data_IF_579408742802
#
_entry.id   IF_579408742802
#
_cell.length_a   1.000
_cell.length_b   1.000
_cell.length_c   1.000
_cell.angle_alpha   90.00
_cell.angle_beta   90.00
_cell.angle_gamma   90.00
#
_symmetry.space_group_name_H-M   'P 1'
#
loop_
_entity.id
_entity.type
_entity.pdbx_description
1 polymer ?
#
# COMPACT_ATOMS: atom_id res chain seq x y z
N UNK A 1 9.53 -16.32 -15.92
CA UNK A 1 10.69 -14.95 -15.25
C UNK A 1 10.82 -15.60 -13.56
N UNK A 2 12.37 -15.59 -13.84
CA UNK A 2 12.77 -15.38 -11.77
C UNK A 2 13.08 -14.02 -11.60
N UNK A 3 12.67 -13.93 -10.48
CA UNK A 3 12.80 -12.59 -9.77
C UNK A 3 13.32 -13.07 -8.04
N UNK A 4 14.45 -12.87 -7.96
CA UNK A 4 15.02 -12.91 -6.76
C UNK A 4 15.47 -11.44 -6.33
N UNK A 5 14.38 -11.51 -5.17
CA UNK A 5 14.73 -10.14 -4.04
C UNK A 5 14.79 -10.61 -3.16
N UNK A 6 16.28 -9.70 -2.17
CA UNK A 6 16.74 -10.27 -0.91
C UNK A 6 15.23 -9.28 0.28
N UNK A 7 15.71 -10.20 1.24
CA UNK A 7 14.99 -9.67 2.84
C UNK A 7 15.28 -8.41 3.32
N UNK A 8 16.49 -8.06 2.46
CA UNK A 8 16.97 -6.70 2.81
C UNK A 8 16.51 -5.82 2.37
N UNK A 9 15.86 -5.68 0.96
CA UNK A 9 15.19 -4.58 0.35
C UNK A 9 13.73 -4.32 0.76
N UNK A 10 13.55 -4.70 2.41
CA UNK A 10 11.95 -4.49 2.61
C UNK A 10 12.58 -4.14 4.17
N UNK A 11 11.80 -3.15 4.58
CA UNK A 11 11.60 -2.58 5.74
C UNK A 11 11.53 -3.87 6.83
N UNK A 12 11.80 -4.08 8.28
CA UNK A 12 11.78 -5.59 8.82
C UNK A 12 10.24 -5.17 9.53
N UNK A 13 9.70 -4.18 9.49
CA UNK A 13 8.60 -4.24 9.86
C UNK A 13 7.12 -4.66 9.30
N UNK A 14 7.24 -4.02 8.02
CA UNK A 14 6.59 -4.49 6.72
C UNK A 14 6.93 -6.04 6.39
N UNK A 15 8.16 -6.55 6.34
CA UNK A 15 8.13 -7.79 5.63
C UNK A 15 7.07 -8.80 6.23
N UNK A 16 6.36 -9.21 7.25
CA UNK A 16 5.96 -10.00 7.29
C UNK A 16 4.70 -9.90 6.38
N UNK A 17 4.33 -8.37 6.46
CA UNK A 17 2.98 -8.49 5.87
C UNK A 17 3.16 -8.92 4.02
N UNK A 18 4.42 -9.07 3.67
CA UNK A 18 4.62 -9.13 1.91
C UNK A 18 3.90 -9.82 1.14
N UNK A 19 3.49 -11.44 2.08
CA UNK A 19 3.07 -12.07 1.39
C UNK A 19 1.46 -12.70 2.21
N UNK A 20 1.23 -11.25 3.42
CA UNK A 20 0.23 -12.05 3.68
C UNK A 20 -1.10 -11.88 2.75
N UNK A 21 -2.24 -13.00 2.85
CA UNK A 21 -3.25 -13.85 1.93
C UNK A 21 -4.37 -14.21 3.00
N UNK A 22 -4.41 -13.92 4.19
CA UNK A 22 -5.23 -14.15 5.23
C UNK A 22 -6.31 -13.27 5.91
N UNK A 23 -5.69 -11.94 4.88
CA UNK A 23 -6.51 -10.37 5.30
C UNK A 23 -7.27 -10.42 4.01
N UNK A 24 -8.21 -9.53 3.77
CA UNK A 24 -9.52 -8.59 3.25
C UNK A 24 -8.60 -7.19 2.61
N UNK A 25 -8.29 -7.07 3.84
CA UNK A 25 -7.98 -4.91 4.04
C UNK A 25 -6.66 -5.42 4.83
N UNK A 26 -5.95 -4.19 4.70
CA UNK A 26 -4.42 -3.82 5.53
C UNK A 26 -4.75 -2.26 5.31
N UNK A 27 -5.06 -1.71 6.71
CA UNK A 27 -4.69 -0.42 6.67
C UNK A 27 -3.44 0.03 7.32
N UNK A 28 -2.50 0.90 6.30
CA UNK A 28 -1.07 1.13 6.54
C UNK A 28 -1.43 2.50 6.86
N UNK A 29 -0.41 2.31 8.42
CA UNK A 29 -0.98 4.26 9.14
C UNK A 29 0.44 4.74 9.92
N UNK A 30 1.20 5.51 9.19
CA UNK A 30 2.41 5.79 9.28
C UNK A 30 2.49 7.40 9.05
N UNK A 31 3.60 8.01 9.37
CA UNK A 31 3.96 9.61 9.27
C UNK A 31 4.53 9.72 8.07
N UNK A 32 5.28 10.73 7.44
CA UNK A 32 5.92 10.95 6.51
C UNK A 32 7.56 10.28 6.70
N UNK A 33 8.18 9.52 5.86
CA UNK A 33 9.26 8.79 5.94
C UNK A 33 8.93 7.44 6.50
N UNK A 34 7.57 6.73 6.77
CA UNK A 34 7.56 5.66 7.33
C UNK A 34 8.03 4.43 6.30
N UNK A 35 7.71 4.30 5.11
CA UNK A 35 8.63 3.72 4.36
C UNK A 35 6.74 2.69 3.45
N UNK A 36 5.73 3.16 3.84
CA UNK A 36 4.03 2.61 3.50
C UNK A 36 4.13 2.48 2.06
N UNK A 37 4.17 3.53 1.56
CA UNK A 37 3.99 4.12 0.23
C UNK A 37 4.92 3.16 -0.62
N UNK A 38 6.03 2.95 -0.45
CA UNK A 38 7.19 2.31 -1.32
C UNK A 38 6.51 1.03 -1.21
N UNK A 39 6.38 0.20 0.34
CA UNK A 39 6.19 -1.25 0.41
C UNK A 39 4.86 -1.54 -0.13
N UNK A 40 4.45 -0.63 0.20
CA UNK A 40 2.89 -0.75 -0.76
C UNK A 40 3.15 -1.75 -2.10
N UNK A 41 3.67 -0.82 -3.02
CA UNK A 41 4.37 -0.66 -4.32
C UNK A 41 5.03 -1.63 -4.67
N UNK A 42 6.00 -2.38 -3.83
CA UNK A 42 6.93 -3.81 -3.59
C UNK A 42 5.98 -4.65 -3.20
N UNK A 43 4.96 -4.98 -2.54
CA UNK A 43 4.07 -5.73 -2.50
C UNK A 43 3.21 -5.98 -3.64
N UNK A 44 2.76 -5.36 -4.38
CA UNK A 44 1.95 -5.17 -4.88
C UNK A 44 2.51 -5.58 -6.63
N UNK A 45 3.56 -5.14 -6.64
CA UNK A 45 4.21 -5.87 -7.97
C UNK A 45 4.66 -6.73 -7.78
N UNK A 46 5.05 -7.77 -6.32
CA UNK A 46 5.35 -8.90 -6.09
C UNK A 46 4.34 -10.20 -6.17
N UNK A 47 2.71 -9.75 -6.06
CA UNK A 47 1.88 -10.49 -5.91
C UNK A 47 1.37 -10.21 -7.19
N UNK A 48 1.93 -9.42 -8.00
CA UNK A 48 0.70 -9.31 -9.72
C UNK A 48 1.98 -9.91 -10.28
N UNK A 49 3.35 -10.45 -10.04
CA UNK A 49 4.26 -11.31 -10.90
C UNK A 49 3.88 -12.63 -10.23
N UNK A 50 3.72 -13.53 -9.46
CA UNK A 50 2.72 -14.53 -8.84
C UNK A 50 1.88 -14.74 -9.23
N UNK A 51 0.77 -14.21 -9.78
CA UNK A 51 -0.50 -14.36 -10.11
C UNK A 51 -0.91 -13.35 -10.64
N UNK A 52 -1.58 -13.60 -11.65
CA UNK A 52 -2.10 -12.69 -12.46
C UNK A 52 -2.98 -11.70 -11.97
N UNK A 53 -2.89 -10.29 -11.79
CA UNK A 53 -3.81 -9.48 -10.59
C UNK A 53 -3.99 -8.38 -12.07
N UNK A 54 -5.12 -7.67 -11.19
CA UNK A 54 -5.36 -6.49 -11.85
C UNK A 54 -5.88 -5.31 -10.63
N UNK A 55 -4.71 -4.80 -10.36
CA UNK A 55 -4.96 -3.48 -9.22
C UNK A 55 -5.13 -2.47 -10.09
N UNK A 56 -6.21 -1.63 -8.79
CA UNK A 56 -6.82 -0.34 -8.81
C UNK A 56 -5.93 0.85 -7.88
N UNK A 57 -5.18 1.20 -8.60
CA UNK A 57 -4.51 2.56 -7.68
C UNK A 57 -5.14 3.71 -7.32
N UNK A 58 -5.43 4.27 -6.63
CA UNK A 58 -6.67 5.26 -6.17
C UNK A 58 -5.53 6.46 -5.45
N UNK A 59 -6.21 7.52 -5.67
CA UNK A 59 -6.18 8.68 -4.80
C UNK A 59 -6.77 10.11 -5.02
N UNK A 60 -7.26 10.41 -4.37
CA UNK A 60 -8.56 11.60 -4.53
C UNK A 60 -8.34 12.34 -6.09
N UNK A 61 -7.06 13.38 -6.08
CA UNK A 61 -7.16 13.67 -7.53
C UNK A 61 -6.12 12.80 -8.31
N UNK A 62 -6.22 13.19 -9.78
CA UNK A 62 -5.91 12.49 -10.76
C UNK A 62 -4.42 13.59 -10.57
N UNK A 63 -4.26 14.35 -10.51
CA UNK A 63 -2.71 15.17 -10.76
C UNK A 63 -1.93 14.83 -9.97
N UNK A 64 -2.18 14.08 -8.42
CA UNK A 64 -1.43 13.79 -7.14
C UNK A 64 -1.24 12.73 -7.25
N UNK A 65 -2.28 11.69 -7.87
CA UNK A 65 -1.68 10.21 -8.44
C UNK A 65 -0.72 10.18 -9.36
N UNK A 66 -0.78 11.03 -10.48
CA UNK A 66 0.56 11.13 -11.14
C UNK A 66 1.96 11.29 -11.06
N UNK A 67 2.17 12.36 -9.48
CA UNK A 67 3.04 12.75 -9.03
C UNK A 67 3.57 12.11 -7.65
N UNK A 68 2.96 11.24 -7.18
CA UNK A 68 3.11 9.92 -6.19
C UNK A 68 3.09 8.60 -6.69
N UNK A 69 1.68 8.02 -6.86
CA UNK A 69 1.48 6.64 -6.82
C UNK A 69 1.92 6.54 -8.01
N UNK A 70 2.01 6.97 -9.42
CA UNK A 70 2.88 6.56 -10.52
C UNK A 70 4.01 6.49 -10.63
N UNK A 71 4.80 7.38 -10.32
CA UNK A 71 6.55 7.35 -10.08
C UNK A 71 6.57 6.27 -8.66
N UNK A 72 6.32 6.43 -7.67
CA UNK A 72 6.32 5.36 -7.02
C UNK A 72 6.31 3.85 -7.97
N UNK A 73 5.18 3.53 -8.37
CA UNK A 73 5.11 2.10 -8.97
C UNK A 73 5.75 1.63 -9.96
N UNK A 74 6.43 3.41 -10.92
CA UNK A 74 7.23 3.34 -11.98
C UNK A 74 8.28 2.50 -11.53
N UNK A 75 9.03 3.60 -9.91
CA UNK A 75 10.18 3.78 -9.29
C UNK A 75 10.43 2.02 -9.44
N UNK A 76 9.26 1.20 -8.11
CA UNK A 76 9.48 0.10 -7.96
C UNK A 76 9.86 -0.80 -8.69
N UNK A 77 9.26 -0.55 -9.93
CA UNK A 77 9.21 -1.66 -11.20
C UNK A 77 10.63 -1.45 -11.88
N UNK A 78 11.33 -0.24 -11.77
CA UNK A 78 13.14 0.29 -12.08
C UNK A 78 13.84 -0.83 -10.94
N UNK A 79 13.15 -0.44 -10.32
CA UNK A 79 13.93 -1.03 -9.01
C UNK A 79 14.22 -2.26 -8.62
N UNK A 80 13.06 -3.34 -9.44
CA UNK A 80 13.29 -4.40 -9.48
C UNK A 80 13.60 -5.20 -10.91
N UNK A 81 14.29 -4.44 -11.50
CA UNK A 81 14.54 -4.17 -12.96
C UNK A 81 13.77 -4.97 -13.90
N UNK A 82 12.73 -4.69 -13.90
CA UNK A 82 11.61 -5.31 -14.52
C UNK A 82 10.43 -4.30 -15.57
N UNK A 83 10.93 -2.93 -15.71
CA UNK A 83 10.00 -2.29 -16.52
C UNK A 83 9.98 -2.08 -17.86
N UNK A 84 11.36 -2.82 -18.07
CA UNK A 84 11.81 -2.61 -19.52
C UNK A 84 10.79 -3.80 -19.98
N UNK A 85 10.63 -4.81 -19.45
CA UNK A 85 9.43 -5.64 -19.86
C UNK A 85 7.95 -5.62 -19.84
N UNK A 86 7.49 -4.21 -19.05
CA UNK A 86 6.11 -3.86 -19.08
C UNK A 86 5.76 -3.14 -20.27
N UNK A 87 4.32 -3.70 -20.76
CA UNK A 87 3.73 -2.31 -21.57
C UNK A 87 3.11 -0.66 -20.92
N UNK A 88 3.88 -0.23 -21.12
CA UNK A 88 3.56 1.23 -19.87
C UNK A 88 2.67 1.95 -21.27
N UNK A 89 1.59 2.42 -20.91
CA UNK A 89 0.68 3.85 -21.09
C UNK A 89 0.77 4.85 -19.87
N UNK A 90 1.64 5.79 -20.47
CA UNK A 90 1.65 7.22 -19.49
C UNK A 90 0.34 8.17 -19.84
N UNK A 91 0.11 7.92 -20.80
CA UNK A 91 -1.50 8.88 -21.24
C UNK A 91 -2.71 8.29 -20.14
N UNK A 92 -2.53 6.85 -20.53
CA UNK A 92 -3.99 6.81 -19.29
C UNK A 92 -3.41 5.85 -18.06
N UNK A 93 -2.12 5.98 -17.80
CA UNK A 93 -1.75 5.61 -16.48
C UNK A 93 -1.85 3.76 -16.30
N UNK A 94 -1.60 3.04 -17.12
CA UNK A 94 -1.40 1.92 -17.03
C UNK A 94 -0.20 1.12 -17.44
N UNK A 95 -0.21 -0.33 -16.83
CA UNK A 95 1.37 -0.56 -17.00
C UNK A 95 0.88 -1.89 -16.89
N UNK A 96 1.11 -2.95 -17.58
CA UNK A 96 0.63 -4.40 -18.24
C UNK A 96 2.30 -4.81 -17.79
N UNK A 97 1.89 -6.14 -16.79
CA UNK A 97 3.21 -7.32 -16.70
C UNK A 97 3.40 -8.09 -17.72
N UNK A 98 4.43 -8.73 -18.19
CA UNK A 98 4.59 -10.05 -18.90
C UNK A 98 3.66 -11.58 -18.67
N UNK A 99 3.02 -10.91 -17.60
CA UNK A 99 2.30 -12.35 -17.13
C UNK A 99 0.29 -11.82 -17.04
N UNK A 100 0.51 -10.48 -17.88
CA UNK A 100 -0.66 -9.83 -18.17
C UNK A 100 -1.38 -9.71 -16.57
N UNK A 101 -0.91 -9.47 -15.78
CA UNK A 101 -1.40 -8.51 -14.72
C UNK A 101 -1.38 -7.61 -14.88
N UNK A 102 -2.05 -6.37 -14.60
CA UNK A 102 -2.06 -4.67 -14.68
C UNK A 102 -2.00 -4.08 -13.36
N UNK A 103 -1.99 -2.59 -13.84
CA UNK A 103 -1.62 -1.92 -12.89
C UNK A 103 -2.61 -0.09 -13.61
N UNK A 104 -3.99 0.11 -12.93
CA UNK A 104 -4.92 1.30 -13.70
C UNK A 104 -4.98 2.13 -12.20
N UNK A 105 -4.21 3.51 -12.66
CA UNK A 105 -4.27 3.90 -11.93
C UNK A 105 -5.45 5.31 -12.44
N UNK A 106 -6.53 5.73 -11.60
CA UNK A 106 -6.97 6.70 -11.70
C UNK A 106 -7.28 7.52 -10.17
N UNK A 107 -7.35 8.60 -10.63
CA UNK A 107 -8.03 9.56 -9.27
C UNK A 107 -9.90 9.48 -9.42
N UNK A 108 -10.07 9.72 -8.04
CA UNK A 108 -11.82 9.71 -7.59
C UNK A 108 -12.35 10.93 -8.26
N UNK A 109 -11.83 11.95 -9.32
CA UNK A 109 -12.18 12.92 -10.15
C UNK A 109 -12.98 12.62 -10.69
N UNK A 110 -12.46 10.96 -11.67
CA UNK A 110 -13.20 10.48 -12.51
C UNK A 110 -13.78 9.24 -12.19
N UNK A 111 -14.94 8.99 -11.03
CA UNK A 111 -15.45 8.22 -11.04
C UNK A 111 -16.14 7.62 -12.19
N UNK A 112 -16.69 7.81 -13.27
CA UNK A 112 -17.42 6.80 -14.23
C UNK A 112 -15.72 5.99 -14.84
N UNK A 113 -14.49 6.33 -14.87
CA UNK A 113 -13.99 6.07 -15.44
C UNK A 113 -14.05 4.24 -14.60
N UNK A 114 -13.50 4.46 -13.15
CA UNK A 114 -13.51 3.05 -12.41
C UNK A 114 -14.81 2.34 -12.53
N UNK A 115 -15.50 3.22 -12.95
CA UNK A 115 -16.80 2.02 -12.80
C UNK A 115 -16.55 1.01 -14.44
N UNK A 116 -16.18 1.68 -15.43
CA UNK A 116 -16.00 0.94 -16.47
C UNK A 116 -14.81 -0.27 -16.69
N UNK A 117 -14.28 -0.10 -15.52
CA UNK A 117 -13.07 -1.26 -15.12
C UNK A 117 -13.43 -2.40 -15.06
N UNK A 118 -13.47 -3.26 -15.63
CA UNK A 118 -13.73 -4.72 -15.33
C UNK A 118 -12.80 -5.47 -14.37
N UNK A 119 -13.20 -6.85 -13.85
CA UNK A 119 -12.42 -7.51 -13.23
C UNK A 119 -11.22 -7.65 -12.20
N UNK A 120 -11.07 -6.40 -11.41
CA UNK A 120 -10.24 -5.62 -10.53
C UNK A 120 -10.23 -6.76 -9.49
N UNK A 121 -9.11 -7.36 -9.20
CA UNK A 121 -8.72 -8.19 -8.39
C UNK A 121 -8.23 -7.40 -6.77
N UNK A 122 -7.52 -6.24 -6.88
CA UNK A 122 -7.16 -5.32 -5.54
C UNK A 122 -7.33 -3.94 -6.34
N UNK A 123 -6.82 -3.28 -4.71
CA UNK A 123 -6.59 -1.75 -4.57
C UNK A 123 -5.58 -1.45 -3.72
N UNK A 124 -5.18 -0.41 -4.60
CA UNK A 124 -4.44 0.77 -3.58
C UNK A 124 -4.62 1.87 -3.38
N UNK A 125 -5.56 2.36 -2.07
CA UNK A 125 -6.04 3.72 -2.17
C UNK A 125 -4.71 4.35 -1.29
N UNK A 126 -4.46 5.23 -1.98
CA UNK A 126 -3.44 6.10 -1.01
C UNK A 126 -3.64 7.85 -0.56
N UNK A 127 -3.18 7.88 0.76
CA UNK A 127 -3.99 8.88 1.34
C UNK A 127 -5.34 8.79 1.41
N UNK A 128 -5.81 7.64 2.40
CA UNK A 128 -7.13 7.08 1.98
C UNK A 128 -8.08 8.08 3.10
N UNK A 129 -7.64 8.88 3.89
CA UNK A 129 -7.88 10.03 4.88
C UNK A 129 -9.00 10.94 3.95
N UNK A 130 -8.23 11.42 2.52
CA UNK A 130 -9.03 12.43 1.78
C UNK A 130 -10.43 11.76 1.01
N UNK A 131 -10.38 10.34 0.77
CA UNK A 131 -11.71 9.99 0.40
C UNK A 131 -12.96 9.77 1.43
N UNK A 132 -13.73 9.58 0.97
CA UNK A 132 -15.27 9.52 1.90
C UNK A 132 -15.57 7.80 2.30
N UNK A 133 -15.91 7.45 3.54
CA UNK A 133 -16.34 6.17 3.24
C UNK A 133 -17.07 5.47 2.01
N UNK A 134 -18.07 6.52 1.70
CA UNK A 134 -18.63 5.68 0.51
C UNK A 134 -17.64 5.37 -0.97
N UNK A 135 -17.24 6.05 -1.04
CA UNK A 135 -16.16 5.46 -1.96
C UNK A 135 -15.33 4.83 -1.90
N UNK A 136 -14.77 4.86 -0.25
CA UNK A 136 -14.16 3.06 0.18
C UNK A 136 -15.25 2.03 -0.24
N UNK A 137 -16.24 2.31 0.03
CA UNK A 137 -17.61 1.16 0.15
C UNK A 137 -18.01 0.74 -1.47
N UNK A 138 -17.70 1.69 -2.21
CA UNK A 138 -17.67 1.62 -3.65
C UNK A 138 -16.63 0.79 -4.57
N UNK A 139 -15.83 1.16 -3.74
CA UNK A 139 -14.42 0.46 -4.49
C UNK A 139 -14.14 -0.75 -4.28
N UNK A 140 -14.27 -1.10 -3.07
CA UNK A 140 -14.07 -2.56 -2.30
C UNK A 140 -15.84 -3.33 -2.96
N UNK A 141 -16.78 -3.01 -3.49
CA UNK A 141 -17.70 -3.56 -4.31
C UNK A 141 -17.10 -3.67 -5.88
N UNK A 142 -15.71 -3.78 -6.29
CA UNK A 142 -15.26 -3.18 -7.25
C UNK A 142 -14.67 -4.55 -7.58
N UNK A 143 -14.07 -5.11 -6.36
CA UNK A 143 -12.89 -5.90 -6.17
C UNK A 143 -14.00 -7.52 -6.21
N UNK A 144 -14.32 -8.01 -7.82
CA UNK A 144 -14.88 -8.84 -8.08
C UNK A 144 -14.29 -9.52 -9.60
N UNK A 145 -12.70 -9.50 -9.49
CA UNK A 145 -11.82 -10.41 -9.97
C UNK A 145 -11.72 -11.91 -9.51
N UNK A 146 -12.04 -12.61 -10.29
CA UNK A 146 -11.75 -14.15 -9.77
C UNK A 146 -10.64 -14.58 -9.66
N UNK A 147 -9.84 -15.17 -9.01
CA UNK A 147 -8.56 -15.68 -9.08
C UNK A 147 -8.75 -16.80 -7.85
N UNK A 148 -7.36 -17.65 -7.96
CA UNK A 148 -6.76 -18.48 -7.01
C UNK A 148 -6.26 -18.22 -5.30
N UNK A 149 -6.71 -16.52 -5.42
CA UNK A 149 -6.34 -15.79 -4.74
C UNK A 149 -7.22 -14.88 -3.58
N UNK A 150 -6.68 -14.07 -2.83
CA UNK A 150 -7.64 -13.63 -2.24
C UNK A 150 -7.79 -12.39 -2.30
N UNK A 151 -8.96 -11.68 -2.90
CA UNK A 151 -8.73 -10.11 -3.60
C UNK A 151 -8.46 -9.05 -2.39
N UNK A 152 -7.75 -8.05 -2.03
CA UNK A 152 -7.34 -7.31 -1.38
C UNK A 152 -7.29 -5.70 -1.35
N UNK A 153 -7.43 -5.08 -0.46
CA UNK A 153 -7.29 -3.49 -0.39
C UNK A 153 -6.80 -2.88 0.92
N UNK A 154 -5.86 -2.64 0.26
CA UNK A 154 -4.83 -1.98 0.84
C UNK A 154 -5.06 -0.21 1.04
N UNK A 155 -5.29 0.15 1.79
CA UNK A 155 -5.14 2.08 2.52
C UNK A 155 -4.33 2.40 3.40
N UNK A 156 -3.38 3.16 2.88
CA UNK A 156 -2.58 4.17 3.36
C UNK A 156 -3.15 5.47 3.64
N UNK A 157 -2.58 5.67 5.04
CA UNK A 157 -3.21 7.22 5.64
C UNK A 157 -1.56 7.97 6.69
N UNK A 158 -1.56 8.86 6.86
CA UNK A 158 -1.18 9.71 7.56
C UNK A 158 -1.86 9.28 8.66
N UNK A 159 -1.23 9.56 10.13
CA UNK A 159 -2.34 9.64 11.26
C UNK A 159 -3.32 10.79 11.54
N UNK A 160 -4.31 10.30 11.99
CA UNK A 160 -5.52 11.00 11.42
C UNK A 160 -5.95 11.31 12.63
N UNK A 161 -6.84 12.51 13.08
CA UNK A 161 -7.82 13.07 13.50
C UNK A 161 -9.05 12.32 13.68
N UNK A 162 -9.48 12.26 15.33
CA UNK A 162 -10.90 11.62 15.74
C UNK A 162 -12.46 11.57 15.10
N UNK A 163 -12.16 12.86 13.75
CA UNK A 163 -13.24 13.20 13.10
C UNK A 163 -13.14 12.88 12.23
N UNK A 164 -12.05 12.31 11.58
CA UNK A 164 -11.71 10.95 10.29
C UNK A 164 -12.75 10.05 10.36
N UNK A 165 -13.57 9.83 8.75
CA UNK A 165 -13.58 8.20 9.01
C UNK A 165 -13.39 7.24 8.96
N UNK A 166 -12.07 7.16 9.15
CA UNK A 166 -10.88 5.96 9.09
C UNK A 166 -10.89 6.06 10.54
N UNK A 167 -10.88 6.95 10.98
CA UNK A 167 -10.48 6.59 12.40
C UNK A 167 -11.88 6.07 13.73
N UNK A 168 -13.33 6.86 12.96
CA UNK A 168 -14.59 6.19 13.42
C UNK A 168 -15.00 4.60 12.71
N UNK A 169 -14.28 4.24 11.87
CA UNK A 169 -14.52 3.21 11.06
C UNK A 169 -13.43 1.88 11.57
N UNK A 170 -12.36 2.17 11.70
CA UNK A 170 -10.99 1.15 12.17
C UNK A 170 -11.02 1.65 13.39
N UNK A 171 -10.83 2.30 14.43
CA UNK A 171 -10.07 2.55 15.83
C UNK A 171 -11.55 2.65 16.73
N UNK A 172 -12.78 3.53 16.90
CA UNK A 172 -14.07 4.04 17.29
C UNK A 172 -14.37 2.70 17.28
N UNK A 173 -14.72 2.27 18.46
CA UNK A 173 -15.67 0.86 19.14
C UNK A 173 -14.65 -0.55 18.41
N UNK A 174 -13.59 -0.32 18.25
CA UNK A 174 -13.20 -1.24 17.11
C UNK A 174 -13.36 -1.13 15.73
N UNK A 175 -12.63 -2.13 15.09
CA UNK A 175 -12.66 -2.15 13.42
C UNK A 175 -13.42 -2.88 13.12
N UNK A 176 -14.48 -1.96 12.44
CA UNK A 176 -15.92 -2.39 11.65
C UNK A 176 -15.20 -2.92 10.13
N UNK A 177 -14.35 -3.29 9.63
CA UNK A 177 -13.46 -3.76 8.49
C UNK A 177 -13.68 -5.04 9.06
N UNK A 178 -14.49 -6.36 8.69
CA UNK A 178 -14.00 -7.65 8.78
C UNK A 178 -12.96 -8.19 8.35
N UNK A 179 -12.25 -8.40 8.95
CA UNK A 179 -10.79 -9.55 8.48
C UNK A 179 -9.74 -7.97 8.15
N UNK A 180 -9.50 -7.62 8.89
CA UNK A 180 -8.47 -6.03 8.13
C UNK A 180 -7.08 -6.32 9.27
N UNK A 181 -6.39 -6.28 9.05
CA UNK A 181 -5.31 -5.82 9.74
C UNK A 181 -4.45 -4.31 9.57
N UNK A 182 -4.49 -4.06 10.66
CA UNK A 182 -4.03 -2.43 10.68
C UNK A 182 -2.15 -2.41 11.00
N UNK A 183 -1.30 -1.71 10.21
CA UNK A 183 -0.10 -1.41 10.53
C UNK A 183 -0.02 -0.27 11.16
N UNK A 184 0.61 0.03 11.72
CA UNK A 184 1.32 1.19 12.28
C UNK A 184 2.88 1.24 12.05
N UNK A 185 3.43 2.55 11.61
CA UNK A 185 5.01 2.50 10.66
C UNK A 185 5.33 3.81 11.59
N UNK A 186 6.91 4.33 11.44
CA UNK A 186 7.21 5.44 12.01
C UNK A 186 8.83 5.65 11.09
N UNK A 187 8.79 6.88 11.13
CA UNK A 187 10.34 6.99 10.08
C UNK A 187 11.42 5.87 10.76
N UNK A 188 11.22 5.59 12.37
CA UNK A 188 12.50 4.71 12.44
C UNK A 188 12.45 3.24 12.16
N UNK A 189 11.11 2.98 11.92
CA UNK A 189 10.65 1.51 11.18
C UNK A 189 11.24 1.68 10.04
N UNK A 190 11.75 2.74 9.41
CA UNK A 190 12.17 2.33 8.13
C UNK A 190 13.82 2.60 7.49
N UNK A 191 14.57 1.75 7.45
CA UNK A 191 15.85 1.38 7.71
C UNK A 191 16.32 2.64 6.30
N UNK A 192 16.07 2.67 5.05
CA UNK A 192 16.24 3.60 3.89
C UNK A 192 16.28 5.00 4.21
N UNK A 193 15.45 5.68 5.22
CA UNK A 193 15.26 7.09 5.33
C UNK A 193 17.25 7.73 5.02
N UNK A 194 16.89 8.60 4.61
CA UNK A 194 18.31 9.21 4.49
C UNK A 194 18.22 9.72 6.14
N UNK A 195 19.50 10.76 6.33
CA UNK A 195 19.60 11.19 7.03
C UNK A 195 19.25 12.71 7.48
N UNK A 196 19.20 13.21 6.31
CA UNK A 196 18.94 14.84 6.50
C UNK A 196 16.79 15.12 6.77
N UNK A 197 16.24 13.95 6.16
CA UNK A 197 14.72 13.66 6.46
C UNK A 197 14.78 12.90 7.83
N UNK A 198 15.39 12.44 8.28
CA UNK A 198 15.59 12.28 10.12
C UNK A 198 15.98 13.34 10.80
N UNK A 199 16.96 14.28 10.30
CA UNK A 199 16.76 15.45 10.79
C UNK A 199 16.38 16.53 10.97
N UNK A 200 15.30 16.65 9.63
CA UNK A 200 13.90 17.40 9.28
C UNK A 200 13.22 16.92 10.53
N UNK A 201 12.71 15.59 10.80
CA UNK A 201 11.64 15.01 11.52
C UNK A 201 12.01 15.13 12.88
N UNK A 202 13.24 15.01 13.39
CA UNK A 202 14.10 15.00 14.68
C UNK A 202 13.91 16.59 15.32
N UNK A 203 14.14 17.56 14.18
CA UNK A 203 13.94 19.02 14.51
C UNK A 203 12.25 19.50 14.97
N UNK A 204 11.42 18.90 14.54
CA UNK A 204 10.11 18.99 15.34
C UNK A 204 9.94 18.42 16.53
N UNK A 205 10.73 18.02 17.17
CA UNK A 205 10.36 17.73 18.61
C UNK A 205 10.57 19.19 19.48
N UNK A 206 11.69 20.09 18.77
CA UNK A 206 11.53 21.09 19.98
C UNK A 206 10.82 22.15 19.34
N UNK A 207 10.75 22.64 17.62
CA UNK A 207 10.05 23.54 17.18
C UNK A 207 8.08 23.18 16.88
N UNK A 208 8.17 22.10 17.00
CA UNK A 208 5.88 21.55 16.77
C UNK A 208 6.39 20.03 17.56
N UNK A 209 6.38 19.99 18.79
CA UNK A 209 5.85 18.80 19.16
C UNK A 209 4.92 18.48 19.31
N UNK A 210 3.66 19.06 18.81
CA UNK A 210 2.34 18.17 18.52
C UNK A 210 2.56 17.63 17.05
N UNK A 211 3.40 18.26 16.16
CA UNK A 211 3.33 17.74 15.04
C UNK A 211 4.22 16.49 14.63
N UNK A 212 5.13 16.81 15.78
CA UNK A 212 6.02 15.56 16.05
C UNK A 212 5.44 14.41 15.99
N UNK A 213 4.55 14.47 17.52
CA UNK A 213 4.03 12.90 18.12
C UNK A 213 3.01 12.42 16.72
N UNK A 214 2.20 13.44 16.23
CA UNK A 214 1.02 12.88 15.45
C UNK A 214 1.74 12.39 14.07
N UNK A 215 2.34 13.16 13.71
CA UNK A 215 3.04 12.86 12.38
C UNK A 215 4.49 11.96 12.08
N UNK A 216 4.75 12.29 13.01
CA UNK A 216 6.62 11.45 13.56
C UNK A 216 6.26 10.27 13.75
N UNK A 217 5.78 10.63 14.85
CA UNK A 217 5.12 9.20 15.95
C UNK A 217 4.20 8.41 15.82
N UNK A 218 3.43 8.76 14.62
CA UNK A 218 1.43 8.25 14.52
C UNK A 218 0.85 7.93 15.84
N UNK A 219 1.34 8.91 16.65
CA UNK A 219 0.82 8.54 18.46
C UNK A 219 -0.55 9.07 18.33
N UNK A 220 -1.44 9.83 17.52
CA UNK A 220 -2.89 10.09 17.39
C UNK A 220 -3.74 8.50 16.91
N UNK A 221 -3.34 7.46 17.03
CA UNK A 221 -4.02 6.45 16.81
C UNK A 221 -3.39 5.09 18.13
N UNK A 222 -4.36 5.71 19.16
CA UNK A 222 -4.41 4.59 20.09
C UNK A 222 -4.69 3.32 19.12
N UNK A 223 -3.84 2.50 19.19
CA UNK A 223 -3.93 0.94 18.99
C UNK A 223 -4.59 0.27 20.01
N UNK A 224 -6.36 -0.36 19.94
CA UNK A 224 -6.32 -1.04 21.02
C UNK A 224 -5.55 -2.26 21.46
N UNK A 225 -4.66 -2.51 20.94
CA UNK A 225 -3.62 -4.20 20.75
C UNK A 225 -2.48 -3.29 19.91
N UNK A 226 -1.58 -3.57 20.93
CA UNK A 226 -0.29 -3.71 20.09
C UNK A 226 0.02 -5.23 20.42
N UNK A 227 -0.31 -5.48 18.53
CA UNK A 227 -0.16 -6.95 18.65
C UNK A 227 1.74 -7.09 18.39
N UNK A 228 2.28 -7.47 19.94
CA UNK A 228 3.42 -8.22 19.98
C UNK A 228 3.49 -9.25 18.86
N UNK A 229 4.93 -8.94 18.02
CA UNK A 229 5.47 -9.55 16.93
C UNK A 229 5.04 -10.94 16.95
N UNK A 230 4.45 -11.79 16.68
CA UNK A 230 4.35 -13.28 17.01
C UNK A 230 6.09 -13.62 15.76
N UNK A 231 6.58 -14.12 17.07
CA UNK A 231 8.19 -14.59 16.12
C UNK A 231 7.93 -16.15 15.29
N UNK A 232 7.30 -15.56 14.01
CA UNK A 232 7.86 -16.43 13.20
C UNK A 232 8.55 -16.69 11.92
N UNK A 233 9.99 -17.14 12.38
CA UNK A 233 10.76 -17.46 11.49
C UNK A 233 10.46 -18.12 10.82
N UNK A 234 10.13 -18.15 9.32
CA UNK A 234 10.25 -18.74 8.36
C UNK A 234 10.91 -18.32 7.18
N UNK A 235 12.36 -18.81 6.93
CA UNK A 235 13.26 -18.90 6.13
C UNK A 235 12.44 -19.53 4.53
N UNK A 236 12.11 -18.36 3.71
CA UNK A 236 11.72 -18.87 2.41
C UNK A 236 12.42 -18.49 1.83
N UNK A 237 12.44 -19.40 0.76
CA UNK A 237 13.31 -19.61 -0.36
C UNK A 237 12.34 -19.63 -1.34
N UNK A 238 12.43 -18.66 -2.12
CA UNK A 238 11.11 -18.37 -3.81
C UNK A 238 11.63 -18.68 -4.78
N UNK A 239 11.44 -19.92 -4.97
CA UNK A 239 11.64 -20.58 -6.62
C UNK A 239 10.47 -20.42 -7.33
N UNK A 240 10.08 -19.16 -7.73
CA UNK A 240 8.98 -19.15 -9.21
C UNK A 240 9.65 -19.56 -10.13
N UNK A 241 8.95 -20.67 -10.60
CA UNK A 241 8.92 -21.39 -11.71
C UNK A 241 7.83 -21.05 -12.76
N UNK A 242 7.98 -20.45 -13.57
CA UNK A 242 6.98 -19.99 -14.31
C UNK A 242 7.21 -21.44 -15.55
N UNK A 243 6.42 -22.48 -15.27
CA UNK A 243 5.81 -23.19 -15.89
C UNK A 243 4.69 -23.83 -16.10
N UNK A 244 4.03 -23.41 -16.27
CA UNK A 244 2.42 -24.59 -16.84
C UNK A 244 1.64 -23.73 -17.94
N UNK A 245 2.42 -24.66 -18.96
CA UNK A 245 1.23 -24.86 -20.21
C UNK A 245 0.07 -24.73 -20.33
#
# INVERSE_FOLDING_TARGET
MLLRIKKSAFNDSFYPLLLDDEHDCLLLVGGGGSGKSYFSFQRAVIRAIQDKRKYLVIRKSATDLRKSCWEDLTSTLKHFEIYHLCKVNNTNLTIELPNGSQFVCSGLDDYQKIKSIPNITDAIIEEASEITIDDFSQIKMRLRGNGHFRNQIVLMTNPISKANWIYRYFFEDGCKEPNCLIHQSTYKDNKFVNETTIKALESYKETNPMFYRVYCLASSVQSPNSFSAIGIQRTWIWTCSANRT
#
